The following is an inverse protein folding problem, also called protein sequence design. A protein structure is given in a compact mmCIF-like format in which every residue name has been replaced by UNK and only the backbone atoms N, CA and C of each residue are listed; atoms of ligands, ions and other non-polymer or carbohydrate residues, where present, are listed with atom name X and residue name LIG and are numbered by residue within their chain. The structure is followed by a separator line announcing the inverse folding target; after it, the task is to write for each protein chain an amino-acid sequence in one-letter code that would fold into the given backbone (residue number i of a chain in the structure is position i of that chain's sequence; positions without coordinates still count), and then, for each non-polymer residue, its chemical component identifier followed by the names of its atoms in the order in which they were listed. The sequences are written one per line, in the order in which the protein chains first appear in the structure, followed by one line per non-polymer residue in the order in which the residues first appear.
data_IF_281803240246
#
_entry.id   IF_281803240246
#
_cell.length_a   1.000
_cell.length_b   1.000
_cell.length_c   1.000
_cell.angle_alpha   90.00
_cell.angle_beta   90.00
_cell.angle_gamma   90.00
#
_symmetry.space_group_name_H-M   'P 1'
#
loop_
_entity.id
_entity.type
_entity.pdbx_description
1 polymer ?
#
# COMPACT_ATOMS: atom_id res chain seq x y z
N UNK A 1 10.38 17.30 -9.76
CA UNK A 1 9.93 17.68 -8.07
C UNK A 1 8.70 17.06 -7.55
N UNK A 2 9.31 16.33 -6.58
CA UNK A 2 8.29 15.36 -5.51
C UNK A 2 7.69 16.55 -5.01
N UNK A 3 6.17 16.90 -4.93
CA UNK A 3 5.10 17.80 -4.86
C UNK A 3 5.07 17.23 -2.96
N UNK A 4 5.24 18.16 -1.91
CA UNK A 4 4.44 17.62 -1.03
C UNK A 4 3.02 17.07 -0.68
N UNK A 5 2.81 16.20 -0.13
CA UNK A 5 1.63 15.48 0.36
C UNK A 5 0.46 16.47 0.95
N UNK A 6 1.08 17.25 1.98
CA UNK A 6 0.37 17.96 2.80
C UNK A 6 -0.23 19.15 1.14
N UNK A 7 0.62 19.71 0.25
CA UNK A 7 0.20 20.25 -0.95
C UNK A 7 -0.84 19.73 -1.47
N UNK A 8 0.15 18.86 -2.14
CA UNK A 8 -0.63 17.63 -3.94
C UNK A 8 -1.96 16.90 -2.59
N UNK A 9 -2.42 16.77 -1.86
CA UNK A 9 -3.04 15.76 -1.30
C UNK A 9 -3.15 14.40 -1.46
N UNK A 10 -3.95 13.76 -1.00
CA UNK A 10 -3.70 11.91 -0.88
C UNK A 10 -3.49 11.49 -2.10
N UNK A 11 -4.72 12.30 -3.20
CA UNK A 11 -4.95 11.12 -3.72
C UNK A 11 -4.01 11.65 -4.90
N UNK A 12 -3.10 12.59 -5.28
CA UNK A 12 -1.95 12.38 -6.18
C UNK A 12 -1.17 11.53 -5.81
N UNK A 13 -1.16 10.68 -4.38
CA UNK A 13 -0.08 10.11 -4.22
C UNK A 13 -1.01 8.36 -3.73
N UNK A 14 -1.82 8.22 -4.35
CA UNK A 14 -2.57 7.15 -4.99
C UNK A 14 -1.82 6.55 -6.35
N UNK A 15 -1.39 5.17 -6.05
CA UNK A 15 -1.00 4.74 -7.15
C UNK A 15 -1.47 3.51 -7.38
N UNK A 16 -1.88 3.00 -8.62
CA UNK A 16 -2.38 1.47 -9.62
C UNK A 16 -1.32 1.01 -10.23
N UNK A 17 -1.54 -0.07 -9.76
CA UNK A 17 -0.27 -1.17 -10.03
C UNK A 17 -1.21 -2.01 -10.73
N UNK A 18 -0.89 -3.15 -12.43
CA UNK A 18 -1.82 -3.65 -13.17
C UNK A 18 -1.08 -4.67 -13.54
N UNK A 19 -1.32 -5.88 -13.68
CA UNK A 19 -0.45 -7.14 -14.29
C UNK A 19 -1.63 -8.31 -14.39
N UNK A 20 -1.26 -9.32 -15.77
CA UNK A 20 -1.90 -10.00 -15.72
C UNK A 20 -0.87 -11.76 -16.01
N UNK A 21 -1.72 -12.52 -15.61
CA UNK A 21 -0.97 -13.86 -15.29
C UNK A 21 -2.08 -14.99 -15.81
N UNK A 22 -1.33 -16.18 -16.53
CA UNK A 22 -1.71 -17.46 -16.64
C UNK A 22 -2.16 -18.40 -15.68
N UNK A 23 -2.70 -18.82 -14.82
CA UNK A 23 -2.10 -19.91 -13.49
C UNK A 23 -3.47 -21.05 -13.92
N UNK A 24 -3.19 -22.66 -14.13
CA UNK A 24 -4.00 -23.53 -14.07
C UNK A 24 -3.62 -24.27 -13.05
N UNK A 25 -4.74 -24.76 -12.09
CA UNK A 25 -4.24 -25.38 -10.77
C UNK A 25 -4.70 -26.98 -11.34
N UNK A 26 -4.06 -27.58 -10.04
CA UNK A 26 -4.36 -29.46 -10.45
C UNK A 26 -4.68 -29.89 -9.40
N UNK A 27 -5.59 -30.95 -9.26
CA UNK A 27 -6.24 -31.48 -8.14
C UNK A 27 -6.33 -30.52 -7.18
N UNK A 28 -5.44 -31.01 -5.62
CA UNK A 28 -5.66 -29.98 -4.52
C UNK A 28 -4.97 -28.63 -4.47
N UNK A 29 -4.35 -28.30 -5.46
CA UNK A 29 -3.58 -26.96 -5.40
C UNK A 29 -4.39 -25.89 -5.24
N UNK A 30 -4.03 -24.72 -4.19
CA UNK A 30 -4.32 -23.49 -4.16
C UNK A 30 -4.07 -22.80 -4.50
N UNK A 31 -4.13 -21.14 -4.64
CA UNK A 31 -3.30 -20.15 -4.74
C UNK A 31 -3.67 -18.99 -4.05
N UNK A 32 -2.37 -18.72 -3.69
CA UNK A 32 -2.06 -17.37 -2.58
C UNK A 32 -1.53 -16.25 -3.43
N UNK A 33 -2.19 -15.05 -3.45
CA UNK A 33 -1.08 -13.70 -3.71
C UNK A 33 0.04 -13.24 -2.22
N UNK A 34 0.67 -13.07 -2.80
CA UNK A 34 1.65 -13.04 -1.30
C UNK A 34 2.24 -11.58 -1.52
N UNK A 35 1.64 -10.67 -0.91
CA UNK A 35 2.26 -9.22 -0.55
C UNK A 35 3.39 -9.11 0.35
N UNK A 36 4.54 -9.02 0.21
CA UNK A 36 5.63 -8.73 1.52
C UNK A 36 5.83 -7.47 1.91
N UNK A 37 5.10 -6.24 1.66
CA UNK A 37 4.62 -5.04 2.07
C UNK A 37 3.70 -4.21 1.16
N UNK A 38 3.01 -3.39 1.66
CA UNK A 38 2.63 -2.30 1.19
C UNK A 38 2.90 -0.88 2.07
N UNK A 39 2.91 0.21 1.41
CA UNK A 39 2.84 1.41 2.22
C UNK A 39 1.67 2.39 1.85
N UNK A 40 0.56 2.43 2.99
CA UNK A 40 0.41 2.26 3.73
C UNK A 40 -0.83 1.14 3.74
N UNK A 41 -1.67 1.42 2.84
CA UNK A 41 -2.76 0.45 2.94
C UNK A 41 -2.82 0.26 1.13
N UNK A 42 -3.99 -0.95 1.15
CA UNK A 42 -4.57 -1.61 -0.48
C UNK A 42 -5.38 -2.21 -0.46
N UNK A 43 -6.25 -1.97 -1.77
CA UNK A 43 -7.20 -2.77 -2.14
C UNK A 43 -6.68 -3.65 -3.80
N UNK A 44 -7.11 -4.57 -3.43
CA UNK A 44 -6.47 -5.63 -4.26
C UNK A 44 -7.63 -6.25 -5.42
N UNK A 45 -7.58 -6.25 -6.39
CA UNK A 45 -8.45 -6.37 -7.37
C UNK A 45 -7.92 -7.71 -8.02
N UNK A 46 -8.85 -8.68 -7.83
CA UNK A 46 -8.43 -10.15 -9.14
C UNK A 46 -9.83 -10.66 -9.86
N UNK A 47 -9.92 -10.27 -11.33
CA UNK A 47 -10.72 -10.86 -11.97
C UNK A 47 -12.11 -9.83 -11.78
N UNK A 48 -11.81 -8.61 -11.05
CA UNK A 48 -13.22 -7.83 -10.54
C UNK A 48 -13.21 -8.17 -8.69
N UNK A 49 -13.16 -9.63 -8.10
CA UNK A 49 -13.39 -9.80 -7.34
C UNK A 49 -12.34 -8.33 -6.35
N UNK A 50 -12.98 -7.28 -5.36
CA UNK A 50 -11.84 -6.96 -4.48
C UNK A 50 -12.20 -7.15 -3.51
N UNK A 51 -10.74 -7.28 -2.48
CA UNK A 51 -10.00 -7.57 -1.08
C UNK A 51 -9.68 -5.93 -0.77
N UNK A 52 -9.10 -6.32 0.76
CA UNK A 52 -8.76 -4.82 1.44
C UNK A 52 -8.02 -5.73 2.09
N UNK A 53 -6.48 -5.03 1.95
CA UNK A 53 -5.29 -5.29 3.05
C UNK A 53 -5.44 -4.65 4.17
N UNK A 54 -5.07 -4.68 5.73
CA UNK A 54 -5.13 -4.46 6.61
C UNK A 54 -3.98 -3.47 6.29
N UNK A 55 -4.03 -2.05 6.80
CA UNK A 55 -3.27 -1.19 7.00
C UNK A 55 -2.15 -1.34 7.49
N UNK A 56 -1.16 -0.72 7.59
CA UNK A 56 0.27 -0.86 8.32
C UNK A 56 1.85 -0.72 7.24
N UNK A 57 2.29 -0.19 7.88
CA UNK A 57 3.86 -0.35 6.78
C UNK A 57 4.42 -1.64 6.68
N UNK A 58 5.62 -2.45 6.19
CA UNK A 58 5.64 -3.63 6.51
C UNK A 58 5.32 -4.33 6.43
N UNK A 59 4.07 -4.89 6.55
CA UNK A 59 3.16 -6.00 7.11
C UNK A 59 2.86 -6.99 5.77
N UNK A 60 3.36 -8.42 6.25
CA UNK A 60 3.38 -9.82 4.97
C UNK A 60 1.66 -9.47 5.39
N UNK A 61 0.69 -9.70 3.80
CA UNK A 61 -0.60 -10.41 3.40
C UNK A 61 -0.13 -11.19 2.59
N UNK A 62 -0.96 -12.35 2.75
CA UNK A 62 -1.21 -13.90 2.10
C UNK A 62 -2.67 -13.44 2.03
N UNK A 63 -2.58 -13.69 0.58
CA UNK A 63 -4.84 -13.89 -0.28
C UNK A 63 -4.94 -14.90 -0.59
N UNK A 64 -5.59 -16.00 -0.06
CA UNK A 64 -5.97 -17.39 -0.47
C UNK A 64 -6.99 -16.86 -1.23
N UNK A 65 -6.82 -16.90 -3.18
CA UNK A 65 -7.37 -16.55 -4.32
C UNK A 65 -8.05 -17.79 -5.01
N UNK A 66 -7.79 -19.13 -4.79
CA UNK A 66 -8.31 -20.19 -5.73
C UNK A 66 -9.55 -19.95 -6.10
N UNK A 67 -10.66 -19.64 -5.65
CA UNK A 67 -11.70 -19.78 -5.19
C UNK A 67 -12.47 -18.26 -6.60
N UNK A 68 -11.46 -17.36 -7.04
CA UNK A 68 -11.82 -16.56 -7.98
C UNK A 68 -10.60 -16.42 -9.24
N UNK A 69 -9.89 -17.51 -9.09
CA UNK A 69 -8.96 -17.79 -10.41
C UNK A 69 -9.44 -18.12 -11.40
N UNK A 70 -9.41 -17.70 -13.12
CA UNK A 70 -9.92 -17.90 -14.11
C UNK A 70 -8.85 -19.19 -14.55
N UNK A 71 -9.44 -20.36 -14.25
CA UNK A 71 -7.93 -21.40 -14.39
C UNK A 71 -7.81 -21.73 -16.40
N UNK A 72 -8.77 -21.31 -16.70
CA UNK A 72 -8.91 -21.44 -18.45
C UNK A 72 -8.13 -20.33 -19.24
N UNK A 73 -7.65 -19.24 -18.38
CA UNK A 73 -7.61 -17.90 -19.08
C UNK A 73 -6.80 -17.19 -18.34
N UNK A 74 -7.26 -15.97 -18.67
CA UNK A 74 -6.04 -14.79 -18.24
C UNK A 74 -6.87 -14.55 -17.25
N UNK A 75 -6.26 -14.44 -16.18
CA UNK A 75 -6.10 -13.33 -14.65
C UNK A 75 -5.50 -11.98 -14.82
N UNK A 76 -6.53 -11.12 -14.37
CA UNK A 76 -6.53 -9.44 -14.51
C UNK A 76 -6.43 -8.90 -12.70
N UNK A 77 -4.88 -8.95 -12.42
CA UNK A 77 -4.61 -8.18 -11.36
C UNK A 77 -4.59 -6.90 -11.15
N UNK A 78 -5.13 -6.17 -10.20
CA UNK A 78 -4.66 -4.80 -9.79
C UNK A 78 -4.96 -4.93 -8.82
N UNK A 79 -3.83 -3.63 -8.24
CA UNK A 79 -3.59 -3.02 -6.69
C UNK A 79 -3.69 -1.67 -6.62
N UNK A 80 -4.11 -1.09 -6.09
CA UNK A 80 -4.74 0.74 -5.53
C UNK A 80 -4.13 0.55 -3.79
N UNK A 81 -2.96 1.16 -4.23
CA UNK A 81 -2.51 1.40 -2.94
C UNK A 81 -2.62 2.75 -2.52
N UNK A 82 -2.94 3.51 -1.66
CA UNK A 82 -3.12 4.39 -0.54
C UNK A 82 -2.01 4.53 0.58
N UNK A 83 -1.63 5.94 0.16
CA UNK A 83 -0.70 7.28 1.07
C UNK A 83 -1.32 6.60 2.60
N UNK A 84 -0.46 6.93 3.50
CA UNK A 84 -1.02 7.07 4.84
C UNK A 84 -2.42 8.08 5.17
N UNK A 85 -3.48 7.87 6.01
CA UNK A 85 -4.34 8.48 6.20
C UNK A 85 -4.12 10.40 6.93
N UNK A 86 -2.72 10.29 7.81
CA UNK A 86 -2.45 11.43 8.31
C UNK A 86 -1.39 11.77 8.10
N UNK A 87 -0.89 12.20 6.73
CA UNK A 87 0.60 12.43 6.42
C UNK A 87 1.17 13.34 6.77
N UNK A 88 0.54 14.56 7.68
CA UNK A 88 0.90 15.37 8.45
C UNK A 88 1.43 16.69 7.13
N UNK A 89 1.97 17.58 8.16
CA UNK A 89 2.70 18.86 7.13
C UNK A 89 4.40 19.17 8.14
N UNK A 90 4.85 19.66 6.82
CA UNK A 90 6.29 20.05 7.28
C UNK A 90 6.00 21.87 8.02
N UNK A 91 6.20 22.25 9.02
CA UNK A 91 5.83 23.99 9.27
C UNK A 91 6.94 24.38 8.48
N UNK A 92 7.14 25.55 8.15
CA UNK A 92 8.15 26.13 7.36
C UNK A 92 9.46 26.67 8.30
N UNK A 93 9.00 26.79 9.67
CA UNK A 93 9.67 26.80 10.63
C UNK A 93 11.27 25.37 11.18
N UNK A 94 10.27 24.15 10.48
CA UNK A 94 10.78 22.84 10.58
C UNK A 94 10.43 22.64 12.10
N UNK A 95 10.91 21.29 12.62
CA UNK A 95 10.05 20.64 13.58
C UNK A 95 10.92 19.33 13.15
N UNK A 96 10.89 18.87 14.83
CA UNK A 96 11.03 17.07 14.94
C UNK A 96 9.48 16.32 14.35
N UNK A 97 9.72 15.16 13.55
CA UNK A 97 8.27 14.63 13.04
C UNK A 97 7.21 16.04 12.56
N UNK A 98 7.44 17.13 12.10
CA UNK A 98 6.36 17.69 11.42
C UNK A 98 5.63 18.68 12.52
N UNK A 99 4.66 18.11 12.27
CA UNK A 99 3.54 18.49 12.87
C UNK A 99 2.87 17.21 13.44
N UNK A 100 3.38 16.21 13.80
CA UNK A 100 3.23 14.60 14.58
C UNK A 100 2.10 14.27 14.20
N UNK A 101 1.38 14.83 12.83
CA UNK A 101 0.45 14.03 12.02
C UNK A 101 0.86 12.45 12.20
N UNK A 102 1.59 12.47 11.21
CA UNK A 102 2.04 11.33 10.95
C UNK A 102 2.21 10.26 11.62
N UNK A 103 2.36 10.22 12.81
CA UNK A 103 2.56 9.52 14.38
C UNK A 103 1.30 8.91 14.44
N UNK A 104 0.18 9.08 13.42
CA UNK A 104 -1.30 8.48 14.07
C UNK A 104 -1.04 6.92 13.39
N UNK A 105 -0.41 7.47 12.12
CA UNK A 105 -0.66 6.15 11.00
C UNK A 105 1.14 5.04 11.15
N UNK A 106 2.26 6.20 11.56
CA UNK A 106 3.34 5.12 11.03
C UNK A 106 3.34 4.27 12.12
N UNK A 107 3.93 3.05 11.37
CA UNK A 107 4.30 1.76 12.55
C UNK A 107 5.52 1.76 13.11
N UNK A 108 6.47 2.37 12.57
CA UNK A 108 7.79 2.44 13.49
C UNK A 108 8.06 4.25 13.98
N UNK A 109 7.34 3.82 14.69
CA UNK A 109 7.07 5.20 15.93
C UNK A 109 8.68 5.97 16.20
N UNK A 110 9.77 5.27 16.18
CA UNK A 110 11.00 5.89 16.45
C UNK A 110 11.14 6.79 14.80
N UNK A 111 10.82 6.56 13.69
CA UNK A 111 11.20 7.52 12.46
C UNK A 111 10.24 8.63 12.94
N UNK A 112 9.28 9.06 13.70
CA UNK A 112 8.30 10.18 13.94
C UNK A 112 9.12 11.34 14.08
N UNK A 113 10.25 10.61 15.66
CA UNK A 113 10.58 11.43 16.94
C UNK A 113 12.02 12.33 16.16
N UNK A 114 12.92 11.72 15.03
CA UNK A 114 14.32 12.24 14.95
C UNK A 114 14.49 12.69 13.91
N UNK A 115 15.37 13.94 13.99
CA UNK A 115 15.75 15.16 12.72
C UNK A 115 16.52 14.48 11.92
N UNK A 116 17.14 13.75 12.10
CA UNK A 116 18.13 12.80 11.07
C UNK A 116 17.52 11.69 9.65
N UNK A 117 16.04 11.38 10.11
CA UNK A 117 15.93 10.93 9.23
C UNK A 117 14.76 11.48 7.97
N UNK A 118 15.43 12.30 6.92
CA UNK A 118 14.61 13.79 6.40
C UNK A 118 13.67 12.75 5.46
N UNK A 119 12.22 13.05 5.58
CA UNK A 119 11.06 12.80 4.72
C UNK A 119 11.74 13.21 3.60
N UNK A 120 11.14 11.84 2.15
CA UNK A 120 11.80 12.14 0.71
C UNK A 120 11.28 13.44 0.12
N UNK A 121 12.43 14.54 0.00
CA UNK A 121 12.44 15.60 -1.12
C UNK A 121 12.29 15.58 -2.01
#
# INVERSE_FOLDING_TARGET
MIIDIADSGREYYKFWFFTKFQCKLSGAQHLDLNFRAINYSAEVYLNGHKMVLPKGMFRRHSLEVTDILNPDGENLLAVLVHPPDHPGRIPPEGGQGGDHEIGKDVATQYVEGWDWIAPVR
#
